data_IF_302657228646
#
_entry.id   IF_302657228646
#
_cell.length_a   1.000
_cell.length_b   1.000
_cell.length_c   1.000
_cell.angle_alpha   90.00
_cell.angle_beta   90.00
_cell.angle_gamma   90.00
#
_symmetry.space_group_name_H-M   'P 1'
#
loop_
_entity.id
_entity.type
_entity.pdbx_description
1 polymer ?
#
# COMPACT_ATOMS: atom_id res chain seq x y z
N UNK A 1 19.56 17.05 3.35
CA UNK A 1 19.23 17.38 2.28
C UNK A 1 18.16 16.29 0.97
N UNK A 2 17.60 17.98 0.88
CA UNK A 2 16.28 16.77 0.22
C UNK A 2 16.65 16.47 -1.15
N UNK A 3 16.19 15.06 -1.44
CA UNK A 3 16.20 14.68 -2.82
C UNK A 3 15.39 15.18 -3.63
N UNK A 4 16.28 15.55 -4.87
CA UNK A 4 15.05 16.17 -5.94
C UNK A 4 15.43 15.77 -7.09
N UNK A 5 14.07 15.49 -8.12
CA UNK A 5 14.28 14.45 -9.07
C UNK A 5 14.11 15.57 -10.19
N UNK A 6 14.55 14.58 -11.57
CA UNK A 6 14.17 15.74 -13.07
C UNK A 6 13.56 15.19 -13.55
N UNK A 7 12.35 15.47 -14.42
CA UNK A 7 10.97 15.58 -15.03
C UNK A 7 10.99 14.09 -14.79
N UNK A 8 12.42 13.53 -16.39
CA UNK A 8 12.33 12.06 -16.37
C UNK A 8 12.11 11.03 -15.12
N UNK A 9 12.44 11.67 -14.19
CA UNK A 9 12.59 10.73 -12.84
C UNK A 9 11.23 10.56 -12.22
N UNK A 10 10.80 12.13 -11.65
CA UNK A 10 9.15 11.93 -11.39
C UNK A 10 8.31 11.39 -12.06
N UNK A 11 8.69 11.87 -13.52
CA UNK A 11 7.10 10.99 -14.16
C UNK A 11 7.51 9.14 -14.14
N UNK A 12 8.60 9.05 -14.30
CA UNK A 12 8.64 7.55 -13.86
C UNK A 12 8.65 6.90 -12.37
N UNK A 13 8.53 7.46 -11.61
CA UNK A 13 8.06 7.18 -9.96
C UNK A 13 6.43 7.58 -10.27
N UNK A 14 6.05 8.17 -11.13
CA UNK A 14 4.41 8.37 -10.87
C UNK A 14 3.71 7.89 -11.80
N UNK A 15 4.30 6.65 -12.79
CA UNK A 15 3.97 5.88 -13.58
C UNK A 15 3.79 6.83 -14.99
N UNK A 16 3.80 7.64 -15.15
CA UNK A 16 3.46 8.71 -16.51
C UNK A 16 4.57 8.76 -17.07
N UNK A 17 4.03 9.55 -18.15
CA UNK A 17 5.08 9.53 -19.20
C UNK A 17 5.76 11.21 -18.96
N UNK A 18 6.81 11.76 -19.18
CA UNK A 18 7.45 13.25 -18.78
C UNK A 18 6.99 14.07 -19.63
N UNK A 19 5.63 13.89 -20.84
CA UNK A 19 4.90 15.06 -21.67
C UNK A 19 3.50 14.47 -20.91
N UNK A 20 3.07 13.74 -20.24
CA UNK A 20 1.88 13.93 -19.68
C UNK A 20 2.07 14.49 -18.49
N UNK A 21 3.91 14.58 -17.70
CA UNK A 21 3.79 15.43 -16.45
C UNK A 21 3.94 16.99 -16.96
N UNK A 22 4.40 17.78 -18.07
CA UNK A 22 4.49 18.47 -18.69
C UNK A 22 3.05 19.16 -19.00
N UNK A 23 2.09 18.45 -19.84
CA UNK A 23 0.49 18.59 -19.48
C UNK A 23 0.14 19.18 -18.69
N UNK A 24 0.62 18.25 -17.29
CA UNK A 24 -0.35 18.72 -15.90
C UNK A 24 0.15 20.10 -14.89
N UNK A 25 1.59 20.16 -15.81
CA UNK A 25 2.21 21.59 -15.25
C UNK A 25 1.08 22.57 -15.91
N UNK A 26 0.96 22.32 -17.23
CA UNK A 26 0.57 23.47 -18.19
C UNK A 26 -0.94 23.74 -17.70
N UNK A 27 -1.56 22.90 -17.38
CA UNK A 27 -2.72 22.53 -16.78
C UNK A 27 -3.16 22.77 -15.53
N UNK A 28 -1.64 23.31 -14.27
CA UNK A 28 -1.53 24.24 -13.32
C UNK A 28 -1.85 23.08 -12.52
N UNK A 29 -1.85 21.23 -12.20
CA UNK A 29 -2.20 20.72 -11.74
C UNK A 29 -1.06 20.49 -10.48
N UNK A 30 0.61 20.75 -11.21
CA UNK A 30 1.63 20.62 -10.16
C UNK A 30 2.75 21.64 -10.48
N UNK A 31 2.87 22.46 -10.09
CA UNK A 31 4.49 23.36 -9.70
C UNK A 31 5.31 23.13 -9.90
N UNK A 32 6.31 22.72 -10.45
CA UNK A 32 7.60 22.32 -10.50
C UNK A 32 8.32 23.47 -9.87
N UNK A 33 9.56 22.99 -8.55
CA UNK A 33 10.45 23.89 -8.17
C UNK A 33 11.40 24.02 -9.20
N UNK A 34 11.84 25.26 -9.48
CA UNK A 34 12.68 25.93 -10.59
C UNK A 34 13.83 26.34 -9.77
N UNK A 35 15.25 25.59 -10.34
CA UNK A 35 16.34 26.63 -9.57
C UNK A 35 16.47 27.74 -10.83
N UNK A 36 17.58 28.50 -10.03
CA UNK A 36 18.29 30.03 -10.68
C UNK A 36 18.30 29.68 -12.64
N UNK A 37 18.95 28.29 -13.17
CA UNK A 37 19.02 28.42 -14.29
C UNK A 37 17.83 28.03 -15.14
N UNK A 38 16.72 27.72 -14.38
CA UNK A 38 14.96 27.65 -15.12
C UNK A 38 15.07 26.07 -15.13
N UNK A 39 15.78 25.28 -14.42
CA UNK A 39 15.92 23.70 -14.62
C UNK A 39 14.30 23.32 -13.54
N UNK A 40 13.72 22.50 -14.31
CA UNK A 40 12.56 22.11 -13.13
C UNK A 40 12.92 20.72 -12.37
N UNK A 41 12.56 20.72 -11.23
CA UNK A 41 13.03 19.44 -10.07
C UNK A 41 11.68 19.53 -9.06
N UNK A 42 11.52 17.87 -9.01
CA UNK A 42 10.42 17.70 -8.51
C UNK A 42 10.92 16.67 -6.93
N UNK A 43 10.69 17.13 -6.02
CA UNK A 43 10.67 16.78 -4.48
C UNK A 43 9.96 15.29 -4.49
N UNK A 44 9.55 14.28 -3.40
CA UNK A 44 8.64 13.46 -2.31
C UNK A 44 7.34 14.25 -2.83
N UNK A 45 7.17 15.08 -2.11
CA UNK A 45 5.60 15.72 -2.02
C UNK A 45 5.46 15.65 -3.58
N UNK A 46 5.69 16.30 -4.72
CA UNK A 46 5.56 16.77 -6.30
C UNK A 46 5.31 14.97 -6.45
N UNK A 47 6.33 14.09 -6.35
CA UNK A 47 6.11 12.82 -6.87
C UNK A 47 4.43 12.24 -6.11
N UNK A 48 3.69 12.58 -5.14
CA UNK A 48 2.95 11.89 -4.34
C UNK A 48 1.97 12.59 -5.38
N UNK A 49 1.92 13.76 -5.16
CA UNK A 49 0.67 15.04 -5.45
C UNK A 49 0.93 14.03 -7.25
N UNK A 50 1.88 14.21 -7.84
CA UNK A 50 1.60 13.24 -8.98
C UNK A 50 0.78 12.11 -9.45
N UNK A 51 0.97 11.22 -8.63
CA UNK A 51 0.97 9.72 -8.11
C UNK A 51 -0.79 10.15 -8.08
N UNK A 52 -1.49 11.19 -7.39
CA UNK A 52 -2.61 11.67 -6.78
C UNK A 52 -3.39 11.79 -7.98
N UNK A 53 -2.67 12.53 -8.76
CA UNK A 53 -3.57 13.39 -9.82
C UNK A 53 -3.38 11.93 -11.09
N UNK A 54 -2.78 11.54 -11.16
CA UNK A 54 -2.99 10.11 -12.37
C UNK A 54 -4.04 9.05 -11.86
N UNK A 55 -4.34 8.79 -10.28
CA UNK A 55 -5.41 8.11 -9.82
C UNK A 55 -6.69 8.66 -10.26
N UNK A 56 -7.06 9.90 -9.96
CA UNK A 56 -7.93 11.03 -9.87
C UNK A 56 -8.48 10.96 -11.58
N UNK A 57 -7.42 11.00 -12.44
CA UNK A 57 -7.19 11.16 -13.85
C UNK A 57 -8.02 9.70 -14.87
N UNK A 58 -7.08 8.90 -13.67
CA UNK A 58 -7.65 7.21 -14.86
C UNK A 58 -8.66 6.28 -13.92
N UNK A 59 -8.72 6.23 -12.27
CA UNK A 59 -9.55 5.58 -11.95
C UNK A 59 -10.97 6.09 -11.68
N UNK A 60 -10.96 8.01 -11.31
CA UNK A 60 -12.21 8.49 -11.05
C UNK A 60 -12.89 9.25 -12.49
N UNK A 61 -11.72 9.29 -13.35
CA UNK A 61 -12.11 9.82 -14.63
C UNK A 61 -12.46 11.29 -14.86
N UNK A 62 -12.19 11.94 -13.30
CA UNK A 62 -11.89 13.31 -13.54
C UNK A 62 -11.38 14.27 -14.15
N UNK A 63 -11.97 15.67 -15.09
CA UNK A 63 -11.41 16.06 -15.80
C UNK A 63 -10.06 17.14 -15.01
N UNK A 64 -9.42 17.86 -15.46
CA UNK A 64 -7.99 19.08 -15.16
C UNK A 64 -8.98 19.85 -13.95
N UNK A 65 -9.76 20.63 -14.10
CA UNK A 65 -10.73 21.57 -13.55
C UNK A 65 -11.45 20.85 -12.47
N UNK A 66 -12.03 19.31 -12.33
CA UNK A 66 -12.42 18.69 -11.32
C UNK A 66 -11.27 18.32 -10.49
N UNK A 67 -10.16 17.61 -10.90
CA UNK A 67 -8.58 17.13 -10.29
C UNK A 67 -7.94 18.71 -9.60
N UNK A 68 -8.35 20.07 -9.82
CA UNK A 68 -7.88 20.75 -9.54
C UNK A 68 -8.77 21.07 -8.34
N UNK A 69 -9.83 21.19 -8.56
CA UNK A 69 -11.43 21.43 -7.22
C UNK A 69 -10.73 20.35 -6.18
N UNK A 70 -10.58 19.26 -6.30
CA UNK A 70 -9.97 17.94 -5.60
C UNK A 70 -8.87 18.28 -4.69
N UNK A 71 -7.95 18.79 -5.75
CA UNK A 71 -6.42 19.28 -4.84
C UNK A 71 -6.42 20.64 -3.84
N UNK A 72 -7.33 21.47 -4.09
CA UNK A 72 -7.75 22.71 -3.53
C UNK A 72 -8.56 22.49 -1.91
N UNK A 73 -9.63 21.71 -2.26
CA UNK A 73 -10.16 20.86 -1.02
C UNK A 73 -9.36 19.78 0.14
N UNK A 74 -7.94 19.63 -0.35
CA UNK A 74 -7.16 19.40 0.65
C UNK A 74 -7.17 20.28 2.06
N UNK A 75 -7.95 20.33 2.94
CA UNK A 75 -7.82 20.73 4.40
C UNK A 75 -6.54 21.36 4.90
N UNK A 76 -5.97 21.99 4.79
CA UNK A 76 -4.79 22.35 6.12
C UNK A 76 -5.49 21.70 7.21
N UNK A 77 -4.42 20.97 8.16
CA UNK A 77 -4.98 20.16 8.93
C UNK A 77 -5.58 21.28 10.28
N UNK A 78 -6.84 22.14 9.88
CA UNK A 78 -7.75 22.54 11.19
C UNK A 78 -7.95 20.86 11.96
N UNK A 79 -7.73 21.70 12.95
CA UNK A 79 -8.58 20.12 14.53
C UNK A 79 -9.86 20.21 14.37
N UNK A 80 -10.36 19.32 13.52
CA UNK A 80 -11.49 19.54 13.39
C UNK A 80 -12.16 18.16 14.48
N UNK A 81 -12.79 18.75 16.05
CA UNK A 81 -13.08 17.84 16.41
C UNK A 81 -14.33 17.46 16.08
N UNK A 82 -14.11 15.94 15.52
CA UNK A 82 -14.89 15.01 15.31
C UNK A 82 -15.35 14.16 16.42
N UNK A 83 -15.74 14.90 17.43
CA UNK A 83 -16.47 13.57 18.38
C UNK A 83 -17.58 13.37 18.26
N UNK A 84 -18.66 13.68 17.06
CA UNK A 84 -19.95 13.46 17.11
C UNK A 84 -20.37 12.50 15.77
N UNK A 85 -20.21 11.37 15.66
CA UNK A 85 -21.05 10.63 15.12
C UNK A 85 -20.72 9.39 16.00
N UNK A 86 -21.50 9.10 16.68
CA UNK A 86 -21.85 7.99 17.78
C UNK A 86 -22.41 7.01 16.64
N UNK A 87 -21.96 5.43 17.34
CA UNK A 87 -22.53 4.00 17.13
C UNK A 87 -23.78 4.41 16.67
N UNK A 88 -24.44 3.91 15.31
CA UNK A 88 -25.26 3.79 14.72
C UNK A 88 -24.97 3.21 13.12
N UNK A 89 -23.78 2.15 13.07
CA UNK A 89 -24.06 0.83 11.78
C UNK A 89 -23.31 -0.23 12.20
N UNK A 90 -23.88 -1.23 12.37
CA UNK A 90 -23.51 -2.69 12.85
C UNK A 90 -22.49 -2.67 11.79
N UNK A 91 -21.94 -2.32 11.00
CA UNK A 91 -20.80 -2.73 9.72
C UNK A 91 -19.14 -2.48 10.58
N UNK A 92 -18.84 -3.40 9.99
CA UNK A 92 -17.78 -3.85 10.55
C UNK A 92 -16.62 -2.27 10.14
N UNK A 93 -15.70 -1.71 11.37
CA UNK A 93 -14.84 -0.46 11.06
C UNK A 93 -13.92 -0.50 10.05
N UNK A 94 -13.79 -0.02 9.46
CA UNK A 94 -12.64 0.42 8.41
C UNK A 94 -11.43 0.29 9.19
N UNK A 95 -10.55 -0.42 8.25
CA UNK A 95 -9.02 -0.72 9.14
C UNK A 95 -8.69 0.68 9.37
N UNK A 96 -8.69 1.84 8.30
CA UNK A 96 -8.19 2.87 8.62
C UNK A 96 -8.53 4.06 9.96
N UNK A 97 -9.88 3.50 10.23
CA UNK A 97 -10.64 4.23 11.55
C UNK A 97 -9.65 3.45 13.00
N UNK A 98 -9.65 1.98 12.73
CA UNK A 98 -9.11 1.11 13.41
C UNK A 98 -7.41 2.08 13.48
N UNK A 99 -6.94 2.20 12.63
CA UNK A 99 -5.61 2.62 12.79
C UNK A 99 -5.08 3.74 13.80
N UNK A 100 -6.36 5.32 13.21
CA UNK A 100 -6.77 6.18 14.25
C UNK A 100 -6.88 6.20 15.44
N UNK A 101 -7.39 5.14 15.60
CA UNK A 101 -8.10 4.75 17.13
C UNK A 101 -6.65 4.09 18.13
N UNK A 102 -5.89 3.37 17.49
CA UNK A 102 -4.53 3.01 17.95
C UNK A 102 -3.44 4.09 18.08
N UNK A 103 -3.87 4.74 16.99
CA UNK A 103 -2.89 5.83 17.17
C UNK A 103 -2.77 7.12 18.21
N UNK A 104 -3.95 7.57 18.25
CA UNK A 104 -4.45 7.78 19.37
C UNK A 104 -4.27 7.18 20.62
N UNK A 105 -4.84 6.18 20.75
CA UNK A 105 -4.64 5.59 22.08
C UNK A 105 -2.96 5.33 22.45
N UNK A 106 -2.16 5.28 21.92
CA UNK A 106 -1.22 5.68 22.38
C UNK A 106 -0.25 6.67 21.98
N UNK A 107 -1.27 7.86 21.95
CA UNK A 107 -0.42 9.26 22.04
C UNK A 107 0.00 9.71 20.93
N UNK A 108 0.56 9.07 20.04
CA UNK A 108 1.15 9.40 18.49
C UNK A 108 0.53 10.31 17.72
N UNK A 109 1.27 11.30 17.32
CA UNK A 109 0.76 12.14 16.42
C UNK A 109 1.14 11.52 14.47
N UNK A 110 -0.16 12.39 13.95
CA UNK A 110 -0.31 11.86 12.31
C UNK A 110 1.66 11.71 11.83
N UNK A 111 2.47 12.78 12.03
CA UNK A 111 3.81 13.12 11.58
C UNK A 111 4.82 11.97 11.77
N UNK A 112 4.49 11.93 13.38
CA UNK A 112 5.51 10.59 14.24
C UNK A 112 5.21 9.31 13.29
N UNK A 113 3.87 8.90 13.17
CA UNK A 113 3.87 7.78 12.82
C UNK A 113 4.37 7.78 11.49
N UNK A 114 4.02 8.93 10.59
CA UNK A 114 4.10 8.56 8.76
C UNK A 114 5.53 8.71 8.62
N UNK A 115 6.95 9.61 9.75
CA UNK A 115 7.70 9.07 9.75
C UNK A 115 8.34 7.90 9.95
N UNK A 116 7.41 7.14 10.88
CA UNK A 116 8.30 6.07 11.37
C UNK A 116 7.80 4.81 10.38
N UNK A 117 6.69 4.86 9.63
CA UNK A 117 6.62 4.34 8.54
C UNK A 117 6.87 4.21 7.33
N UNK A 118 7.48 5.41 6.84
CA UNK A 118 8.16 6.23 5.51
C UNK A 118 6.69 6.36 4.93
N UNK A 119 5.96 7.10 5.00
CA UNK A 119 5.09 7.73 4.33
C UNK A 119 4.94 8.68 4.34
N UNK A 120 4.19 9.59 3.51
CA UNK A 120 3.86 11.15 3.76
C UNK A 120 2.71 11.23 5.11
N UNK A 121 2.75 12.54 5.70
CA UNK A 121 1.49 13.03 6.31
C UNK A 121 0.18 12.54 5.68
N UNK A 122 0.44 13.48 4.72
CA UNK A 122 -0.97 12.81 3.75
C UNK A 122 -1.86 12.10 3.29
N UNK A 123 -0.59 10.90 3.02
CA UNK A 123 -0.59 9.41 3.00
C UNK A 123 -1.42 8.75 4.09
N UNK A 124 -1.02 8.93 5.26
CA UNK A 124 -1.21 8.18 6.46
C UNK A 124 -2.49 8.91 6.79
N UNK A 125 -2.93 10.10 6.52
CA UNK A 125 -4.21 10.92 6.79
C UNK A 125 -5.20 10.11 5.70
N UNK A 126 -5.19 10.26 4.61
CA UNK A 126 -5.83 9.56 4.07
C UNK A 126 -6.10 8.18 4.34
N UNK A 127 -5.14 7.50 4.53
CA UNK A 127 -5.62 5.92 5.03
C UNK A 127 -6.47 5.68 6.17
N UNK A 128 -6.11 6.80 7.02
CA UNK A 128 -6.77 6.69 8.37
C UNK A 128 -8.42 6.94 8.05
N UNK A 129 -8.69 7.85 6.72
CA UNK A 129 -10.05 8.66 6.50
C UNK A 129 -10.47 7.36 5.83
N UNK A 130 -10.14 6.99 4.62
CA UNK A 130 -10.32 6.07 3.61
C UNK A 130 -10.33 4.50 3.75
N UNK A 131 -9.31 4.18 4.16
CA UNK A 131 -8.45 2.55 4.57
C UNK A 131 -7.95 2.57 2.87
N UNK A 132 -7.39 3.18 2.49
CA UNK A 132 -6.63 3.53 1.17
C UNK A 132 -5.43 3.90 0.73
N UNK A 133 -4.67 3.34 -0.15
CA UNK A 133 -3.60 4.79 -0.36
C UNK A 133 -1.81 4.19 -0.07
N UNK A 134 -1.99 3.10 0.90
CA UNK A 134 -0.85 2.63 1.27
C UNK A 134 -0.17 1.84 0.83
N UNK A 135 0.98 1.66 0.56
CA UNK A 135 1.64 0.45 -0.35
C UNK A 135 1.54 -0.81 0.34
N UNK A 136 1.55 -1.95 -0.10
CA UNK A 136 1.74 -3.33 0.62
C UNK A 136 2.84 -3.10 1.92
N UNK A 137 4.01 -2.69 1.54
CA UNK A 137 4.86 -2.39 2.36
C UNK A 137 4.60 -1.04 3.30
N UNK A 138 4.09 -0.59 3.29
CA UNK A 138 3.46 0.93 4.10
C UNK A 138 3.02 0.46 5.13
N UNK A 139 1.80 -1.05 4.71
CA UNK A 139 0.90 -1.22 5.56
C UNK A 139 0.94 -2.44 6.36
N UNK A 140 2.21 -2.87 6.19
CA UNK A 140 3.47 -3.83 6.68
C UNK A 140 3.57 -3.22 8.27
N UNK A 141 4.69 -2.29 7.42
CA UNK A 141 5.10 -1.57 8.40
C UNK A 141 4.28 -0.93 10.00
N UNK A 142 3.25 -0.13 9.21
CA UNK A 142 2.29 0.64 9.77
C UNK A 142 1.42 -0.26 10.88
N UNK A 143 1.02 -2.11 10.60
CA UNK A 143 0.78 -2.95 11.48
C UNK A 143 1.64 -3.02 12.68
N UNK A 144 2.79 -3.15 12.25
CA UNK A 144 3.86 -4.04 13.05
C UNK A 144 4.41 -2.84 13.97
N UNK A 145 3.93 -1.33 13.36
CA UNK A 145 4.72 -0.29 14.65
C UNK A 145 3.65 -0.56 15.22
N UNK A 146 1.92 -1.00 15.50
CA UNK A 146 1.15 -0.79 16.29
C UNK A 146 1.23 -2.33 17.21
N UNK A 147 2.34 -3.03 16.79
CA UNK A 147 2.41 -4.32 17.42
C UNK A 147 1.15 -5.08 17.32
N UNK A 148 0.43 -5.00 15.84
CA UNK A 148 -0.80 -5.57 15.53
C UNK A 148 -0.74 -6.44 14.29
N UNK A 149 -1.80 -7.11 13.45
CA UNK A 149 -1.51 -7.35 12.41
C UNK A 149 -2.83 -7.34 11.32
N UNK A 150 -2.78 -7.16 10.42
CA UNK A 150 -3.94 -6.78 9.29
C UNK A 150 -4.96 -8.19 9.94
N UNK A 151 -4.87 -8.76 9.34
CA UNK A 151 -6.04 -10.06 10.49
C UNK A 151 -6.59 -9.77 11.62
N UNK A 152 -6.38 -8.66 12.70
CA UNK A 152 -6.87 -8.46 13.92
C UNK A 152 -7.46 -7.13 12.94
N UNK A 153 -6.79 -6.47 12.80
CA UNK A 153 -7.52 -5.05 12.14
C UNK A 153 -8.54 -5.07 11.57
N UNK A 154 -8.70 -6.47 10.55
CA UNK A 154 -10.09 -6.53 9.50
C UNK A 154 -11.34 -6.71 10.63
N UNK A 155 -10.72 -7.42 11.85
CA UNK A 155 -11.98 -8.10 12.53
C UNK A 155 -12.30 -10.01 12.17
N UNK A 156 -11.59 -10.16 11.15
CA UNK A 156 -11.42 -10.92 10.93
C UNK A 156 -11.33 -12.54 11.68
N UNK A 157 -10.64 -12.32 12.39
CA UNK A 157 -9.99 -13.23 13.84
C UNK A 157 -11.08 -14.35 14.26
N UNK A 158 -12.53 -13.52 13.88
CA UNK A 158 -13.65 -14.46 14.15
C UNK A 158 -14.15 -15.58 13.17
N UNK A 159 -14.28 -14.90 12.17
CA UNK A 159 -15.61 -15.51 11.03
C UNK A 159 -15.22 -16.91 11.07
N UNK A 160 -13.92 -17.66 11.04
CA UNK A 160 -13.83 -18.89 10.62
C UNK A 160 -12.90 -19.45 11.80
N UNK A 161 -13.37 -18.54 13.64
CA UNK A 161 -12.02 -19.06 14.29
C UNK A 161 -12.12 -21.27 14.73
N UNK A 162 -11.43 -21.64 14.53
CA UNK A 162 -11.61 -22.91 14.54
C UNK A 162 -11.77 -24.02 13.00
N UNK A 163 -12.16 -23.00 12.14
CA UNK A 163 -12.82 -23.95 11.21
C UNK A 163 -11.28 -24.71 10.58
N UNK A 164 -11.27 -26.14 10.45
CA UNK A 164 -9.92 -26.67 9.87
C UNK A 164 -10.21 -26.92 8.18
N UNK A 165 -11.75 -26.45 7.54
CA UNK A 165 -11.79 -26.36 6.22
C UNK A 165 -12.29 -24.81 5.61
N UNK A 166 -12.12 -24.35 4.61
CA UNK A 166 -12.14 -23.08 4.38
C UNK A 166 -13.01 -23.69 2.56
N UNK A 167 -13.96 -23.02 1.96
CA UNK A 167 -14.40 -23.73 0.64
C UNK A 167 -13.74 -22.59 -0.18
N UNK A 168 -13.39 -23.14 -1.41
CA UNK A 168 -13.19 -22.17 -2.76
C UNK A 168 -14.64 -21.14 -2.93
N UNK A 169 -13.89 -19.90 -2.98
CA UNK A 169 -14.47 -18.55 -3.10
C UNK A 169 -15.50 -18.11 -1.60
N UNK A 170 -15.33 -18.83 -0.53
CA UNK A 170 -15.38 -18.70 0.97
C UNK A 170 -14.28 -17.61 1.47
N UNK A 171 -13.67 -17.46 1.05
CA UNK A 171 -12.19 -16.86 1.18
C UNK A 171 -12.79 -15.44 1.84
N UNK A 172 -12.01 -14.75 2.87
CA UNK A 172 -12.41 -14.01 3.42
C UNK A 172 -11.03 -13.11 2.76
N UNK A 173 -11.44 -11.28 2.29
CA UNK A 173 -10.25 -10.57 1.73
C UNK A 173 -9.92 -9.50 2.65
N UNK A 174 -8.94 -9.30 2.43
CA UNK A 174 -8.26 -7.83 2.98
C UNK A 174 -8.75 -7.27 2.52
N UNK A 175 -9.14 -5.65 2.56
CA UNK A 175 -9.54 -4.42 2.05
C UNK A 175 -8.57 -4.42 1.09
N UNK A 176 -9.16 -3.41 -0.29
CA UNK A 176 -8.19 -3.24 -1.56
C UNK A 176 -7.23 -2.60 -1.43
N UNK A 177 -6.04 -3.39 -1.65
CA UNK A 177 -4.97 -1.94 -1.41
C UNK A 177 -5.11 -1.48 -2.44
N UNK A 178 -4.47 -0.29 -2.83
CA UNK A 178 -4.13 0.71 -4.16
C UNK A 178 -3.53 -0.03 -4.96
N UNK A 179 -2.51 -0.98 -4.74
CA UNK A 179 -1.24 -1.39 -5.41
C UNK A 179 -2.03 -2.32 -6.58
N UNK A 180 -2.99 -2.87 -6.84
CA UNK A 180 -3.48 -4.08 -7.69
C UNK A 180 -3.23 -5.12 -6.64
N UNK A 181 -3.07 -5.61 -5.24
CA UNK A 181 -3.10 -6.56 -4.60
C UNK A 181 -4.11 -7.07 -4.01
N UNK A 182 -4.52 -8.28 -4.42
CA UNK A 182 -6.03 -8.69 -3.41
C UNK A 182 -5.22 -10.04 -2.59
N UNK A 183 -5.53 -9.77 -1.45
CA UNK A 183 -5.17 -10.72 -0.42
C UNK A 183 -5.91 -11.49 0.39
N UNK A 184 -6.30 -12.95 0.26
CA UNK A 184 -7.54 -14.20 0.14
C UNK A 184 -7.13 -14.66 1.37
N UNK A 185 -7.76 -14.59 2.51
CA UNK A 185 -7.24 -15.82 3.92
C UNK A 185 -7.61 -16.91 3.67
N UNK A 186 -6.45 -18.25 3.11
CA UNK A 186 -6.32 -19.34 3.44
C UNK A 186 -7.03 -20.02 4.40
N UNK A 187 -6.32 -19.60 5.56
CA UNK A 187 -6.34 -19.88 7.07
C UNK A 187 -6.14 -19.05 7.67
N UNK A 188 -6.75 -18.94 9.14
CA UNK A 188 -6.85 -18.23 9.83
C UNK A 188 -6.21 -19.18 11.34
N UNK A 189 -4.98 -19.18 11.04
CA UNK A 189 -4.29 -20.23 12.41
C UNK A 189 -3.99 -18.93 13.23
N UNK A 190 -4.08 -19.28 14.94
CA UNK A 190 -3.60 -17.91 15.78
C UNK A 190 -2.00 -18.17 15.83
N UNK A 191 -1.55 -19.56 15.87
CA UNK A 191 -0.19 -19.08 16.68
C UNK A 191 1.01 -19.37 15.67
N UNK A 192 1.29 -19.76 14.57
CA UNK A 192 2.23 -20.87 14.25
C UNK A 192 2.66 -20.17 12.40
N UNK A 193 1.52 -19.96 11.45
CA UNK A 193 1.58 -19.72 10.24
C UNK A 193 0.49 -18.90 9.73
N UNK A 194 0.31 -17.93 8.85
CA UNK A 194 -0.64 -17.38 7.58
C UNK A 194 -0.22 -18.16 7.03
N UNK A 195 -1.78 -18.46 5.93
CA UNK A 195 -1.76 -18.74 4.92
C UNK A 195 -2.57 -18.07 3.88
N UNK A 196 -2.34 -17.63 2.64
CA UNK A 196 -2.84 -16.68 1.88
C UNK A 196 -2.99 -17.03 0.14
N UNK A 197 -4.23 -16.38 -0.45
CA UNK A 197 -4.09 -16.35 -1.87
C UNK A 197 -3.79 -15.20 -1.88
N UNK A 198 -2.54 -14.77 -2.73
CA UNK A 198 -2.24 -13.65 -3.47
C UNK A 198 -2.78 -13.41 -5.00
N UNK A 199 -3.67 -12.40 -5.21
CA UNK A 199 -3.71 -12.16 -6.47
C UNK A 199 -3.17 -10.72 -6.73
N UNK A 200 -1.95 -10.74 -7.93
CA UNK A 200 -1.33 -9.53 -8.39
C UNK A 200 -1.79 -9.11 -9.46
N UNK A 201 -2.25 -8.06 -9.61
CA UNK A 201 -2.83 -7.12 -11.15
C UNK A 201 -1.55 -7.00 -11.78
N UNK A 202 -1.52 -6.98 -13.27
CA UNK A 202 -0.23 -6.74 -14.00
C UNK A 202 0.35 -5.08 -13.05
N UNK A 203 2.03 -5.28 -12.68
CA UNK A 203 2.62 -4.24 -12.45
C UNK A 203 2.92 -4.39 -10.79
N UNK A 204 1.30 -5.17 -10.24
CA UNK A 204 1.71 -4.99 -8.83
C UNK A 204 2.99 -5.28 -8.24
N UNK A 205 3.12 -4.55 -7.38
CA UNK A 205 4.62 -4.85 -6.01
C UNK A 205 4.35 -4.49 -4.80
N UNK A 206 5.43 -4.79 -4.33
CA UNK A 206 5.38 -4.15 -2.56
C UNK A 206 5.46 -2.77 -2.25
N UNK A 207 6.20 -2.60 -3.71
CA UNK A 207 6.94 -0.98 -3.71
C UNK A 207 7.77 -0.51 -2.71
N UNK A 208 8.52 -1.25 -2.59
CA UNK A 208 9.64 -1.34 -1.64
C UNK A 208 10.42 -2.61 -1.07
N UNK A 209 11.40 -2.65 -0.57
CA UNK A 209 11.89 -3.76 0.41
C UNK A 209 11.34 -3.42 1.91
N UNK A 210 11.12 -4.59 2.51
CA UNK A 210 10.39 -4.92 3.95
C UNK A 210 11.17 -6.40 4.43
N UNK A 211 11.05 -6.33 5.83
CA UNK A 211 11.54 -7.54 6.21
C UNK A 211 10.93 -7.78 7.54
N UNK A 212 10.86 -8.89 8.00
CA UNK A 212 10.37 -9.29 9.47
C UNK A 212 10.69 -10.37 10.14
N UNK A 213 10.79 -11.22 11.07
CA UNK A 213 11.06 -12.43 12.03
C UNK A 213 10.12 -13.19 11.18
N UNK A 214 11.16 -14.25 10.91
CA UNK A 214 10.33 -15.76 10.73
C UNK A 214 10.53 -16.42 9.41
N UNK A 215 9.66 -17.24 8.59
CA UNK A 215 9.99 -17.59 7.26
C UNK A 215 9.18 -17.32 6.30
N UNK A 216 8.98 -17.28 5.13
CA UNK A 216 7.87 -17.55 4.19
C UNK A 216 8.42 -18.48 3.16
N UNK A 217 7.25 -19.21 2.61
CA UNK A 217 7.12 -19.48 1.57
C UNK A 217 6.12 -19.77 0.47
N UNK A 218 6.27 -19.38 -0.93
CA UNK A 218 5.29 -19.03 -2.08
C UNK A 218 5.68 -20.38 -2.80
N UNK A 219 4.54 -20.43 -3.80
CA UNK A 219 4.06 -21.29 -4.45
C UNK A 219 3.25 -20.49 -5.89
N UNK A 220 3.89 -20.39 -6.91
CA UNK A 220 3.46 -19.95 -8.16
C UNK A 220 2.27 -20.21 -8.57
N UNK A 221 0.71 -20.07 -8.76
CA UNK A 221 -0.52 -21.25 -9.22
C UNK A 221 -0.28 -20.81 -10.39
N UNK A 222 -0.05 -19.56 -11.16
CA UNK A 222 -0.31 -18.70 -12.14
C UNK A 222 0.61 -17.24 -12.83
N UNK A 223 1.15 -16.92 -13.59
CA UNK A 223 1.28 -15.71 -14.41
C UNK A 223 3.01 -15.54 -13.68
N UNK A 224 3.58 -15.03 -13.15
CA UNK A 224 4.57 -15.07 -12.99
C UNK A 224 5.27 -13.82 -11.86
N UNK A 225 6.24 -14.16 -10.71
CA UNK A 225 6.29 -13.33 -9.63
C UNK A 225 8.22 -13.02 -9.81
N UNK A 226 8.56 -11.44 -9.61
CA UNK A 226 10.18 -11.32 -9.18
C UNK A 226 9.76 -11.17 -8.16
N UNK A 227 11.12 -11.80 -7.15
CA UNK A 227 11.24 -11.46 -5.81
C UNK A 227 12.84 -11.68 -6.33
N UNK A 228 12.98 -10.21 -4.92
CA UNK A 228 14.03 -9.65 -5.15
C UNK A 228 14.58 -10.02 -3.61
N UNK A 229 16.05 -10.43 -3.13
CA UNK A 229 16.45 -10.90 -2.01
C UNK A 229 17.63 -9.96 -1.79
N UNK A 230 17.90 -9.24 -0.74
CA UNK A 230 19.16 -8.13 -0.25
C UNK A 230 18.66 -7.16 -1.00
N UNK A 231 18.34 -6.79 -1.57
CA UNK A 231 18.46 -5.58 -2.90
C UNK A 231 19.32 -6.15 -4.56
N UNK A 232 19.94 -7.71 -4.27
CA UNK A 232 20.67 -8.14 -5.50
C UNK A 232 20.73 -9.32 -6.11
N UNK A 233 19.67 -10.08 -5.40
CA UNK A 233 19.53 -11.49 -5.49
C UNK A 233 18.03 -11.42 -6.15
N UNK A 234 17.99 -11.68 -7.64
CA UNK A 234 16.85 -11.31 -8.18
C UNK A 234 16.88 -12.60 -8.87
N UNK A 235 14.94 -13.61 -8.19
CA UNK A 235 14.41 -14.77 -8.57
C UNK A 235 13.09 -14.35 -9.75
N UNK A 236 13.22 -15.05 -11.03
CA UNK A 236 11.78 -15.43 -11.27
C UNK A 236 11.08 -16.33 -11.25
N UNK A 237 10.42 -16.64 -10.96
CA UNK A 237 8.90 -17.71 -10.58
C UNK A 237 7.93 -17.87 -11.93
N UNK A 238 7.89 -18.92 -12.23
CA UNK A 238 6.57 -19.36 -13.16
C UNK A 238 5.64 -20.13 -12.33
N UNK A 239 4.75 -20.93 -12.95
CA UNK A 239 3.74 -21.35 -12.60
C UNK A 239 4.48 -22.76 -12.50
N UNK A 240 4.30 -23.24 -10.66
CA UNK A 240 4.62 -24.35 -10.24
C UNK A 240 5.89 -24.48 -9.45
N UNK A 241 6.63 -23.54 -9.62
CA UNK A 241 7.90 -22.68 -8.47
C UNK A 241 7.34 -22.41 -7.63
N UNK A 242 8.24 -23.14 -6.55
CA UNK A 242 8.12 -22.58 -4.88
C UNK A 242 9.41 -22.09 -5.01
N UNK A 243 9.18 -21.25 -3.52
CA UNK A 243 10.39 -20.16 -3.26
C UNK A 243 10.15 -20.40 -2.01
N UNK A 244 11.35 -20.59 -0.87
CA UNK A 244 11.64 -20.61 0.50
C UNK A 244 12.37 -19.59 0.81
N UNK A 245 12.30 -18.53 2.37
CA UNK A 245 13.77 -17.69 2.59
C UNK A 245 13.22 -17.69 3.68
N UNK A 246 13.98 -16.73 4.58
CA UNK A 246 14.08 -16.42 5.93
C UNK A 246 13.70 -15.08 5.92
N UNK A 247 12.21 -14.46 6.50
CA UNK A 247 11.75 -13.37 6.13
C UNK A 247 13.06 -12.41 7.02
N UNK A 248 13.39 -12.35 7.47
CA UNK A 248 14.77 -11.27 8.13
C UNK A 248 15.53 -11.03 6.68
N UNK A 249 15.77 -11.30 6.03
CA UNK A 249 16.33 -11.10 4.98
C UNK A 249 15.09 -9.65 3.92
N UNK A 250 15.84 -8.55 3.78
CA UNK A 250 14.88 -7.59 2.64
C UNK A 250 14.51 -8.26 2.03
N UNK A 251 13.40 -7.88 1.51
CA UNK A 251 12.64 -8.69 -0.01
C UNK A 251 11.79 -7.54 -0.43
N UNK A 252 12.00 -7.81 -1.46
CA UNK A 252 10.70 -7.43 -2.25
C UNK A 252 10.40 -7.99 -3.43
N UNK A 253 8.84 -7.38 -4.02
CA UNK A 253 8.56 -8.64 -4.98
C UNK A 253 7.97 -7.59 -5.58
N UNK A 254 7.38 -8.12 -7.44
CA UNK A 254 6.53 -7.75 -8.36
C UNK A 254 5.90 -8.62 -9.30
N UNK A 255 4.92 -8.09 -9.72
CA UNK A 255 4.06 -9.16 -10.85
C UNK A 255 5.10 -9.12 -11.93
N UNK A 256 6.02 -9.53 -12.87
CA UNK A 256 6.55 -10.09 -14.12
C UNK A 256 5.75 -10.28 -15.32
N UNK A 257 4.83 -9.97 -15.36
CA UNK A 257 3.72 -10.54 -16.18
C UNK A 257 2.83 -9.21 -16.79
N UNK A 258 2.28 -9.25 -18.18
CA UNK A 258 1.25 -8.52 -18.35
C UNK A 258 0.25 -8.74 -17.90
N UNK A 259 -0.41 -10.06 -17.51
CA UNK A 259 -1.23 -10.87 -16.87
C UNK A 259 -1.27 -10.59 -15.32
N UNK A 260 -2.87 -11.70 -14.69
CA UNK A 260 -2.58 -11.66 -13.32
C UNK A 260 -1.76 -12.98 -12.97
N UNK A 261 -1.40 -12.60 -11.70
CA UNK A 261 -0.71 -13.43 -11.09
C UNK A 261 -0.69 -14.16 -9.88
N UNK A 262 -0.91 -15.17 -9.61
CA UNK A 262 -2.10 -15.71 -8.40
C UNK A 262 -0.94 -16.62 -7.73
N UNK A 263 -0.42 -16.92 -6.83
CA UNK A 263 0.45 -17.54 -5.29
C UNK A 263 -0.52 -17.60 -4.32
N UNK A 264 0.38 -18.71 -3.51
CA UNK A 264 -0.05 -19.54 -2.02
C UNK A 264 1.20 -18.73 -1.42
N UNK A 265 0.99 -17.95 -0.16
CA UNK A 265 1.86 -17.09 0.48
C UNK A 265 1.84 -17.69 1.56
N UNK A 266 2.41 -18.27 2.45
CA UNK A 266 2.49 -18.76 3.57
C UNK A 266 3.97 -18.35 4.63
N UNK A 267 3.54 -17.47 5.80
CA UNK A 267 4.82 -17.13 6.26
C UNK A 267 4.23 -17.28 7.95
N UNK A 268 5.56 -17.47 8.50
CA UNK A 268 5.78 -17.89 10.00
C UNK A 268 6.72 -17.23 10.95
N UNK A 269 6.23 -16.70 12.53
CA UNK A 269 5.00 -16.66 12.65
C UNK A 269 4.20 -15.65 11.95
N UNK A 270 2.82 -15.48 12.26
CA UNK A 270 1.74 -14.64 11.52
C UNK A 270 2.41 -12.82 11.33
N UNK A 271 2.57 -12.11 10.46
CA UNK A 271 2.81 -10.73 10.62
C UNK A 271 2.18 -9.93 9.92
N UNK A 272 1.15 -10.47 9.10
CA UNK A 272 0.00 -9.57 8.28
C UNK A 272 -1.13 -9.35 9.52
#
# INVERSE_FOLDING_TARGET
MEIRYKIAEAARMAGVSASTLRLWESQGLIEPIRTESGQRLYDAAHVERLKTISWLRHEKGLNPAAIRENLKTEPEPEAVDDDAVEDADIGEIPIGKKIRRLRREAGKTLDAVAQAVGVSVSTLSTFERTSQGLSFKALHELVAHFGTTLAVLSGQEDRHAGESLIRSGEWSTWPPSSTGVTVQILSEGKNQMECHRFVLAPGASSEGAYQHPGEEFLHVLAGGLEIILDGDQFFELGPGDSFYFESRRPHSWRNAVDGETVLIWVNTPPTF
#
